data_IF_074196677135
#
_entry.id   IF_074196677135
#
_cell.length_a   1.000
_cell.length_b   1.000
_cell.length_c   1.000
_cell.angle_alpha   90.00
_cell.angle_beta   90.00
_cell.angle_gamma   90.00
#
_symmetry.space_group_name_H-M   'P 1'
#
loop_
_entity.id
_entity.type
_entity.pdbx_description
1 polymer ?
#
# COMPACT_ATOMS: atom_id res chain seq x y z
N UNK A 1 8.32 -20.78 22.13
CA UNK A 1 8.54 -20.85 21.17
C UNK A 1 7.29 -19.05 20.66
N UNK A 2 8.17 -18.12 20.83
CA UNK A 2 7.07 -17.06 20.95
C UNK A 2 6.76 -16.67 19.16
N UNK A 3 5.38 -16.63 19.52
CA UNK A 3 4.48 -16.05 18.08
C UNK A 3 4.71 -15.10 17.03
N UNK A 4 5.99 -14.55 17.53
CA UNK A 4 6.05 -13.12 16.81
C UNK A 4 6.08 -12.82 15.85
N UNK A 5 4.84 -12.13 15.12
CA UNK A 5 4.72 -11.74 13.65
C UNK A 5 5.36 -10.69 13.43
N UNK A 6 6.80 -10.62 12.17
CA UNK A 6 7.16 -9.01 12.06
C UNK A 6 6.63 -7.86 12.15
N UNK A 7 6.73 -6.91 13.19
CA UNK A 7 6.35 -5.42 13.31
C UNK A 7 6.43 -4.67 12.21
N UNK A 8 7.22 -5.25 11.20
CA UNK A 8 7.09 -4.73 9.69
C UNK A 8 5.85 -5.09 9.09
N UNK A 9 5.41 -6.30 9.39
CA UNK A 9 4.62 -7.54 8.54
C UNK A 9 3.37 -6.86 9.45
N UNK A 10 3.09 -7.24 10.54
CA UNK A 10 1.92 -6.09 11.49
C UNK A 10 1.38 -4.66 10.82
N UNK A 11 2.60 -4.24 10.49
CA UNK A 11 2.58 -2.81 10.41
C UNK A 11 1.90 -2.13 9.49
N UNK A 12 2.34 -2.79 8.21
CA UNK A 12 1.99 -3.57 6.66
C UNK A 12 0.66 -3.51 6.53
N UNK A 13 -0.03 -4.84 7.44
CA UNK A 13 -1.19 -5.29 7.10
C UNK A 13 -2.33 -4.46 7.59
N UNK A 14 -1.98 -4.10 8.67
CA UNK A 14 -2.67 -2.71 9.20
C UNK A 14 -2.83 -1.74 8.31
N UNK A 15 -1.76 -1.34 7.59
CA UNK A 15 -2.24 0.02 6.28
C UNK A 15 -3.05 -0.61 5.00
N UNK A 16 -2.67 -1.80 4.75
CA UNK A 16 -3.74 -2.54 4.07
C UNK A 16 -5.00 -2.69 3.74
N UNK A 17 -5.43 -3.17 5.31
CA UNK A 17 -6.84 -2.99 5.70
C UNK A 17 -7.39 -1.47 6.18
N UNK A 18 -6.27 -0.57 6.81
CA UNK A 18 -6.87 1.10 6.54
C UNK A 18 -7.43 1.51 5.13
N UNK A 19 -6.47 1.04 3.94
CA UNK A 19 -6.86 1.51 2.85
C UNK A 19 -8.40 1.06 2.39
N UNK A 20 -8.46 -0.96 2.89
CA UNK A 20 -9.47 -1.47 2.37
C UNK A 20 -10.75 -1.01 3.18
N UNK A 21 -10.86 -0.21 4.67
CA UNK A 21 -11.94 0.32 4.97
C UNK A 21 -12.13 1.68 4.24
N UNK A 22 -11.22 2.41 3.43
CA UNK A 22 -11.98 3.82 3.31
C UNK A 22 -12.03 3.84 1.73
N UNK A 23 -12.01 2.51 1.15
CA UNK A 23 -12.58 2.38 0.01
C UNK A 23 -14.21 1.68 0.26
N UNK A 24 -14.50 0.89 1.12
CA UNK A 24 -15.69 0.74 1.74
C UNK A 24 -16.44 1.88 1.79
N UNK A 25 -15.85 2.86 2.61
CA UNK A 25 -16.45 4.06 3.29
C UNK A 25 -16.61 4.96 1.91
N UNK A 26 -16.32 4.73 1.03
CA UNK A 26 -16.09 5.45 -0.32
C UNK A 26 -15.86 6.80 0.06
N UNK A 27 -14.93 6.75 0.76
CA UNK A 27 -13.63 8.15 0.40
C UNK A 27 -12.68 7.87 -0.30
N UNK A 28 -12.30 6.89 -0.85
CA UNK A 28 -11.19 6.73 -1.64
C UNK A 28 -12.55 6.37 -3.42
N UNK A 29 -11.87 7.26 -4.12
CA UNK A 29 -12.84 7.47 -5.47
C UNK A 29 -11.44 6.47 -6.40
N UNK A 30 -12.33 5.36 -7.17
CA UNK A 30 -11.15 5.22 -8.14
C UNK A 30 -11.44 5.17 -9.62
N UNK A 31 -10.36 5.17 -10.40
CA UNK A 31 -10.65 5.53 -12.34
C UNK A 31 -9.78 4.26 -13.09
N UNK A 32 -10.50 3.57 -13.81
CA UNK A 32 -10.36 2.40 -14.25
C UNK A 32 -10.10 3.29 -15.72
N UNK A 33 -8.87 2.87 -16.15
CA UNK A 33 -8.77 3.20 -17.88
C UNK A 33 -9.54 2.27 -18.73
N UNK A 34 -10.49 2.19 -18.35
CA UNK A 34 -11.40 1.21 -19.45
C UNK A 34 -12.72 1.82 -19.58
N UNK A 35 -12.95 1.90 -21.07
CA UNK A 35 -13.87 2.39 -21.62
C UNK A 35 -13.66 4.61 -21.73
N UNK A 36 -14.24 5.00 -23.06
CA UNK A 36 -14.30 6.30 -23.44
C UNK A 36 -14.38 7.40 -22.45
N UNK A 37 -13.69 7.34 -21.14
CA UNK A 37 -14.53 8.65 -19.71
C UNK A 37 -13.01 8.22 -19.27
N UNK A 38 -11.68 8.43 -19.91
CA UNK A 38 -10.59 8.60 -19.29
C UNK A 38 -10.91 10.08 -18.19
N UNK A 39 -10.72 9.91 -16.91
CA UNK A 39 -10.62 10.65 -16.10
C UNK A 39 -12.04 10.32 -15.11
N UNK A 40 -13.42 9.63 -15.16
CA UNK A 40 -14.19 9.34 -14.29
C UNK A 40 -13.98 8.52 -13.28
N UNK A 41 -14.59 9.17 -11.95
CA UNK A 41 -14.07 8.99 -10.35
C UNK A 41 -14.76 8.30 -10.54
N UNK A 42 -15.02 6.93 -9.89
CA UNK A 42 -15.71 6.41 -9.02
C UNK A 42 -15.66 5.84 -7.85
N UNK A 43 -17.09 5.57 -6.74
CA UNK A 43 -16.47 5.04 -5.27
C UNK A 43 -16.90 3.12 -5.79
N UNK A 44 -15.64 2.71 -5.44
CA UNK A 44 -15.56 1.02 -5.55
C UNK A 44 -15.37 0.57 -4.22
N UNK A 45 -15.89 -0.19 -3.61
CA UNK A 45 -15.86 -0.86 -2.10
C UNK A 45 -14.81 -2.15 -2.44
N UNK A 46 -14.39 -2.48 -3.36
CA UNK A 46 -13.63 -3.45 -3.35
C UNK A 46 -12.12 -2.67 -4.15
N UNK A 47 -10.95 -3.00 -3.24
CA UNK A 47 -10.09 -2.16 -3.69
C UNK A 47 -8.80 -3.29 -4.68
N UNK A 48 -8.64 -2.46 -5.87
CA UNK A 48 -8.48 -3.25 -7.29
C UNK A 48 -6.62 -3.27 -6.78
N UNK A 49 -6.39 -4.57 -6.28
CA UNK A 49 -5.00 -4.54 -5.67
C UNK A 49 -3.77 -4.56 -6.84
N UNK A 50 -4.27 -5.13 -7.94
CA UNK A 50 -3.30 -4.55 -9.15
C UNK A 50 -2.73 -3.67 -9.07
N UNK A 51 -3.33 -2.95 -9.04
CA UNK A 51 -3.32 -0.89 -9.19
C UNK A 51 -2.12 -0.24 -7.88
N UNK A 52 -2.81 -0.65 -7.15
CA UNK A 52 -1.90 -0.51 -5.84
C UNK A 52 -0.51 -0.57 -5.51
N UNK A 53 0.22 0.01 -5.16
CA UNK A 53 1.28 0.16 -4.59
C UNK A 53 1.80 0.57 -3.65
N UNK A 54 2.91 -0.02 -2.52
CA UNK A 54 3.05 0.39 -1.80
C UNK A 54 4.74 0.59 -1.24
N UNK A 55 5.54 1.61 -0.91
CA UNK A 55 7.01 1.59 -0.45
C UNK A 55 6.78 1.96 0.78
N UNK A 56 8.29 1.46 1.49
CA UNK A 56 8.70 2.42 2.70
C UNK A 56 9.37 3.06 2.90
N UNK A 57 8.82 4.24 3.31
CA UNK A 57 9.46 5.83 3.43
C UNK A 57 10.38 5.96 4.91
N UNK A 58 9.97 5.23 6.22
CA UNK A 58 10.62 5.09 7.29
C UNK A 58 10.68 3.55 7.86
N UNK A 59 11.55 2.97 8.37
CA UNK A 59 12.83 3.90 8.78
C UNK A 59 13.54 4.00 7.49
N UNK A 60 13.94 2.88 7.29
CA UNK A 60 14.85 2.39 5.94
C UNK A 60 14.56 2.56 4.89
N UNK A 61 14.03 3.39 4.08
CA UNK A 61 13.52 4.47 2.71
C UNK A 61 13.43 2.57 1.32
N UNK A 62 12.93 2.41 0.73
CA UNK A 62 12.73 1.53 -0.22
C UNK A 62 12.34 2.16 -1.37
N UNK A 63 12.64 3.32 -1.66
CA UNK A 63 12.37 4.39 -2.62
C UNK A 63 12.17 3.88 -3.92
N UNK A 64 13.45 3.19 -4.29
CA UNK A 64 13.65 2.20 -5.30
C UNK A 64 12.82 1.17 -5.78
N UNK A 65 12.40 0.78 -4.47
CA UNK A 65 11.24 -0.69 -4.90
C UNK A 65 9.98 -0.25 -4.14
N UNK A 66 8.94 -0.98 -5.26
CA UNK A 66 7.53 -0.60 -5.28
C UNK A 66 6.80 -2.27 -5.01
N UNK A 67 6.48 -2.33 -3.73
CA UNK A 67 5.58 -3.55 -3.65
C UNK A 67 4.21 -3.59 -3.64
N UNK A 68 3.56 -4.84 -4.70
CA UNK A 68 1.59 -4.71 -4.58
C UNK A 68 1.49 -5.23 -3.40
N UNK A 69 0.49 -4.86 -2.89
CA UNK A 69 -0.67 -4.93 -2.01
C UNK A 69 -0.87 -6.22 -1.89
N UNK A 70 -0.32 -6.84 -0.99
CA UNK A 70 -0.90 -8.23 -0.53
C UNK A 70 0.32 -9.27 -1.33
N UNK A 71 1.59 -8.41 -0.96
CA UNK A 71 2.90 -9.33 -1.19
C UNK A 71 3.93 -9.86 0.11
N UNK A 72 4.13 -11.09 0.13
CA UNK A 72 4.75 -11.23 1.50
C UNK A 72 5.76 -10.09 1.64
N UNK A 73 5.99 -9.88 3.01
CA UNK A 73 6.63 -9.07 3.22
C UNK A 73 8.77 -9.44 3.69
N UNK A 74 8.70 -10.62 4.40
CA UNK A 74 9.71 -11.71 4.67
C UNK A 74 10.66 -11.82 3.76
N UNK A 75 10.58 -11.15 2.30
CA UNK A 75 11.86 -11.24 1.06
C UNK A 75 12.40 -9.95 1.41
N UNK A 76 11.76 -8.68 1.91
CA UNK A 76 12.34 -7.46 1.67
C UNK A 76 12.50 -6.42 3.01
N UNK A 77 11.69 -7.34 4.09
CA UNK A 77 12.03 -6.56 5.27
C UNK A 77 13.20 -7.35 5.89
N UNK A 78 14.30 -8.06 4.75
CA UNK A 78 15.83 -8.35 5.58
C UNK A 78 16.40 -7.07 5.38
N UNK A 79 17.27 -6.34 6.78
CA UNK A 79 17.97 -5.17 7.00
C UNK A 79 17.05 -4.43 7.56
N UNK A 80 15.77 -4.34 7.66
CA UNK A 80 15.05 -3.28 7.50
C UNK A 80 14.25 -3.11 8.73
N UNK A 81 14.45 -3.67 9.82
CA UNK A 81 13.82 -4.41 11.26
C UNK A 81 15.41 -4.82 12.48
N UNK A 82 16.03 -3.48 12.57
CA UNK A 82 16.84 -3.81 13.33
C UNK A 82 16.65 -3.88 14.74
N UNK A 83 17.57 -4.55 15.53
CA UNK A 83 17.41 -3.99 16.96
C UNK A 83 16.90 -2.70 17.81
N UNK A 84 18.24 -2.43 17.63
CA UNK A 84 18.29 -0.73 18.08
C UNK A 84 17.42 0.42 17.75
N UNK A 85 15.76 -0.24 17.30
CA UNK A 85 15.23 1.31 16.49
C UNK A 85 13.36 0.90 17.20
N UNK A 86 13.13 2.22 16.87
CA UNK A 86 11.91 2.49 17.69
C UNK A 86 11.15 1.66 17.43
N UNK A 87 11.10 1.06 16.00
CA UNK A 87 10.38 0.61 15.03
C UNK A 87 9.19 1.28 14.40
N UNK A 88 9.02 2.60 14.18
CA UNK A 88 8.46 2.85 13.38
C UNK A 88 8.78 2.93 11.64
N UNK A 89 7.19 2.58 11.47
CA UNK A 89 7.38 2.23 10.10
C UNK A 89 6.37 3.38 9.34
N UNK A 90 7.01 3.81 8.25
CA UNK A 90 5.82 4.67 7.33
C UNK A 90 5.92 3.89 5.77
N UNK A 91 4.53 4.23 5.37
CA UNK A 91 4.49 3.64 3.99
C UNK A 91 3.70 4.42 3.22
N UNK A 92 4.63 4.48 1.81
CA UNK A 92 3.63 5.53 1.39
C UNK A 92 2.74 4.76 0.52
N UNK A 93 1.09 4.93 0.30
CA UNK A 93 0.84 3.98 -0.14
C UNK A 93 0.35 5.02 -1.92
N UNK A 94 0.48 4.44 -2.86
CA UNK A 94 -0.15 4.96 -3.85
C UNK A 94 -0.73 4.32 -5.32
N UNK A 95 -1.41 4.88 -6.01
CA UNK A 95 -1.78 4.11 -7.38
C UNK A 95 -2.43 5.37 -8.52
N UNK A 96 -1.74 4.62 -9.67
CA UNK A 96 -1.76 5.55 -10.91
C UNK A 96 -3.59 6.23 -11.24
N UNK A 97 -3.80 7.33 -10.99
CA UNK A 97 -5.00 7.96 -11.95
C UNK A 97 -4.85 7.61 -13.14
N UNK A 98 -5.84 7.37 -13.63
CA UNK A 98 -5.92 7.65 -15.37
C UNK A 98 -6.35 8.35 -16.01
N UNK A 99 -6.20 9.54 -15.65
CA UNK A 99 -6.76 10.95 -15.63
C UNK A 99 -5.63 11.63 -17.15
N UNK A 100 -6.05 11.76 -18.17
CA UNK A 100 -5.30 12.39 -19.16
C UNK A 100 -5.71 13.83 -18.66
N UNK A 101 -4.20 14.55 -18.64
CA UNK A 101 -4.13 15.56 -18.74
C UNK A 101 -4.78 16.19 -20.13
N UNK A 102 -5.26 17.21 -20.66
CA UNK A 102 -5.13 17.51 -21.53
C UNK A 102 -3.80 17.98 -22.43
#
# INVERSE_FOLDING_TARGET
VSNESSPLQSSLLVSERMAYKLHRQGQIMESIGKDKAVCYEYPSPIIPKERWRYQMVNMYPDSGQCHPVGRSVMRWEAGKNPPNTRKNYGYLMWRKRNCVFL
#
